data_IF_857195671620
#
_entry.id   IF_857195671620
#
_cell.length_a   1.000
_cell.length_b   1.000
_cell.length_c   1.000
_cell.angle_alpha   90.00
_cell.angle_beta   90.00
_cell.angle_gamma   90.00
#
_symmetry.space_group_name_H-M   'P 1'
#
loop_
_entity.id
_entity.type
_entity.pdbx_description
1 polymer ?
#
# COMPACT_ATOMS: atom_id res chain seq x y z
N UNK A 1 24.85 -7.74 -55.26
CA UNK A 1 24.08 -8.00 -54.92
C UNK A 1 24.02 -8.31 -53.68
N UNK A 2 23.15 -8.20 -53.42
CA UNK A 2 22.20 -7.87 -52.39
C UNK A 2 21.62 -8.86 -51.77
N UNK A 3 21.66 -9.66 -50.29
CA UNK A 3 21.22 -11.17 -49.77
C UNK A 3 19.77 -10.77 -49.44
N UNK A 4 18.70 -11.24 -49.77
CA UNK A 4 17.73 -11.41 -49.81
C UNK A 4 16.63 -11.82 -48.53
N UNK A 5 17.90 -12.03 -47.13
CA UNK A 5 17.43 -12.24 -45.50
C UNK A 5 17.18 -11.37 -44.67
N UNK A 6 17.34 -10.05 -44.85
CA UNK A 6 17.47 -8.97 -44.02
C UNK A 6 16.33 -8.50 -44.12
N UNK A 7 15.02 -8.95 -43.62
CA UNK A 7 13.45 -8.06 -43.34
C UNK A 7 13.18 -9.12 -42.06
N UNK A 8 12.81 -7.57 -41.44
CA UNK A 8 12.39 -8.15 -39.93
C UNK A 8 13.66 -8.47 -39.08
N UNK A 9 13.48 -7.87 -37.73
CA UNK A 9 12.74 -7.03 -37.06
C UNK A 9 13.66 -6.07 -36.58
N UNK A 10 13.18 -4.33 -36.04
CA UNK A 10 13.58 -3.27 -35.29
C UNK A 10 13.69 -3.62 -33.79
N UNK A 11 13.83 -4.94 -33.11
CA UNK A 11 13.85 -4.92 -31.86
C UNK A 11 14.61 -6.24 -31.95
N UNK A 12 15.78 -6.07 -31.00
CA UNK A 12 17.14 -6.89 -31.15
C UNK A 12 17.55 -8.16 -31.26
N UNK A 13 18.67 -8.62 -31.68
CA UNK A 13 18.68 -10.04 -31.88
C UNK A 13 17.94 -10.90 -31.33
N UNK A 14 17.64 -12.15 -31.44
CA UNK A 14 16.75 -12.94 -31.05
C UNK A 14 17.50 -14.61 -30.98
N UNK A 15 18.44 -14.81 -30.19
CA UNK A 15 19.47 -15.65 -30.96
C UNK A 15 19.07 -17.20 -30.47
N UNK A 16 17.94 -17.33 -30.13
CA UNK A 16 17.44 -18.90 -29.26
C UNK A 16 16.07 -19.01 -29.81
N UNK A 17 15.40 -18.14 -30.31
CA UNK A 17 14.32 -18.10 -31.12
C UNK A 17 12.98 -18.12 -30.28
N UNK A 18 13.07 -17.42 -29.34
CA UNK A 18 11.80 -17.74 -28.00
C UNK A 18 11.17 -16.81 -27.91
N UNK A 19 11.09 -15.61 -28.75
CA UNK A 19 10.20 -14.60 -28.62
C UNK A 19 10.55 -13.22 -27.74
N UNK A 20 11.70 -13.53 -27.11
CA UNK A 20 12.67 -12.64 -26.48
C UNK A 20 13.74 -12.26 -26.63
N UNK A 21 14.40 -10.73 -27.23
CA UNK A 21 15.54 -10.15 -27.88
C UNK A 21 17.05 -10.69 -26.53
N UNK A 22 18.10 -10.74 -27.14
CA UNK A 22 19.53 -11.23 -26.60
C UNK A 22 19.33 -10.38 -25.53
N UNK A 23 18.35 -8.96 -26.02
CA UNK A 23 19.28 -7.53 -25.12
C UNK A 23 18.34 -7.70 -23.88
N UNK A 24 17.04 -7.72 -24.07
CA UNK A 24 16.29 -7.96 -22.95
C UNK A 24 16.35 -9.32 -22.31
N UNK A 25 16.55 -10.27 -22.60
CA UNK A 25 17.29 -11.21 -21.79
C UNK A 25 18.41 -11.14 -20.93
N UNK A 26 19.58 -10.41 -21.07
CA UNK A 26 20.31 -10.30 -20.22
C UNK A 26 20.27 -9.09 -19.28
N UNK A 27 19.66 -8.13 -19.92
CA UNK A 27 19.42 -7.12 -19.40
C UNK A 27 18.52 -6.70 -18.43
N UNK A 28 17.41 -7.28 -18.63
CA UNK A 28 15.77 -7.33 -17.86
C UNK A 28 15.73 -8.75 -17.38
N UNK A 29 15.97 -9.43 -17.98
CA UNK A 29 15.11 -11.10 -17.21
C UNK A 29 16.72 -12.04 -16.56
N UNK A 30 17.80 -11.58 -16.88
CA UNK A 30 18.71 -12.07 -16.64
C UNK A 30 18.76 -13.73 -17.13
N UNK A 31 18.56 -13.81 -18.27
CA UNK A 31 18.40 -15.13 -19.27
C UNK A 31 19.56 -15.53 -19.76
N UNK A 32 19.73 -16.83 -20.41
CA UNK A 32 20.66 -17.02 -21.39
C UNK A 32 20.18 -16.57 -22.79
N UNK A 33 20.75 -15.70 -23.58
CA UNK A 33 20.03 -15.54 -25.24
C UNK A 33 20.90 -16.65 -25.76
N UNK A 34 21.37 -17.43 -25.44
CA UNK A 34 21.64 -19.04 -26.39
C UNK A 34 20.59 -20.50 -25.96
N UNK A 35 19.65 -20.12 -25.21
CA UNK A 35 18.95 -21.05 -24.67
C UNK A 35 17.65 -20.77 -24.57
N UNK A 36 16.52 -21.47 -25.03
CA UNK A 36 15.14 -21.09 -25.05
C UNK A 36 14.69 -21.22 -24.09
N UNK A 37 15.04 -22.51 -23.05
CA UNK A 37 14.67 -22.55 -21.56
C UNK A 37 15.94 -22.67 -20.68
N UNK A 38 15.97 -21.23 -20.20
CA UNK A 38 17.34 -20.98 -19.10
C UNK A 38 17.19 -21.96 -17.98
N UNK A 39 15.75 -22.37 -17.24
CA UNK A 39 16.35 -22.74 -15.94
C UNK A 39 15.83 -24.46 -16.39
N UNK A 40 15.71 -25.19 -17.86
CA UNK A 40 15.54 -26.36 -18.15
C UNK A 40 14.08 -27.04 -17.84
N UNK A 41 13.41 -26.36 -17.45
CA UNK A 41 11.72 -26.91 -17.05
C UNK A 41 10.98 -27.34 -18.36
N UNK A 42 11.65 -27.61 -19.43
CA UNK A 42 11.16 -27.71 -20.39
C UNK A 42 9.66 -26.47 -20.87
N UNK A 43 9.73 -25.21 -20.15
CA UNK A 43 9.33 -24.33 -20.62
C UNK A 43 9.75 -23.54 -21.47
N UNK A 44 9.62 -22.29 -22.65
CA UNK A 44 10.35 -21.50 -23.07
C UNK A 44 10.28 -20.06 -22.86
N UNK A 45 11.74 -19.41 -21.72
CA UNK A 45 11.31 -18.22 -21.43
C UNK A 45 10.50 -17.12 -22.16
N UNK A 46 9.83 -16.65 -23.24
CA UNK A 46 9.15 -16.49 -23.59
C UNK A 46 7.73 -16.38 -23.29
N UNK A 47 7.53 -17.85 -23.53
CA UNK A 47 6.33 -18.12 -23.35
C UNK A 47 6.03 -18.04 -21.81
N UNK A 48 6.81 -18.33 -20.55
CA UNK A 48 6.64 -17.84 -19.35
C UNK A 48 6.56 -16.30 -18.95
N UNK A 49 7.36 -15.62 -19.89
CA UNK A 49 6.96 -14.12 -19.70
C UNK A 49 5.76 -13.16 -20.66
N UNK A 50 5.23 -14.22 -21.87
CA UNK A 50 3.73 -13.78 -21.55
C UNK A 50 2.85 -14.36 -20.95
N UNK A 51 3.25 -15.43 -20.01
CA UNK A 51 1.92 -15.82 -18.82
C UNK A 51 2.51 -15.35 -17.45
N UNK A 52 3.17 -14.10 -17.40
CA UNK A 52 3.67 -13.15 -16.34
C UNK A 52 4.44 -14.84 -15.25
N UNK A 53 4.67 -15.60 -15.71
CA UNK A 53 5.87 -16.30 -14.93
C UNK A 53 7.16 -15.85 -15.00
N UNK A 54 8.52 -16.15 -13.86
CA UNK A 54 9.98 -15.90 -14.30
C UNK A 54 10.53 -16.94 -14.60
N UNK A 55 11.50 -16.21 -15.61
CA UNK A 55 12.35 -17.46 -16.63
C UNK A 55 13.06 -18.13 -15.43
N UNK A 56 13.68 -17.86 -14.28
CA UNK A 56 14.96 -18.19 -13.88
C UNK A 56 14.10 -19.25 -12.71
N UNK A 57 12.98 -19.40 -12.94
CA UNK A 57 12.30 -20.26 -12.07
C UNK A 57 11.18 -21.28 -12.32
N UNK A 58 11.96 -22.25 -12.59
CA UNK A 58 11.07 -23.34 -12.95
C UNK A 58 9.61 -23.70 -13.06
N UNK A 59 8.81 -23.43 -13.84
CA UNK A 59 6.76 -23.98 -13.64
C UNK A 59 7.19 -25.19 -12.83
N UNK A 60 6.00 -25.60 -12.03
CA UNK A 60 5.76 -26.33 -11.51
C UNK A 60 5.34 -27.70 -12.14
N UNK A 61 5.76 -28.52 -12.69
CA UNK A 61 5.70 -29.61 -13.26
C UNK A 61 3.75 -30.09 -12.61
N UNK A 62 3.53 -30.72 -11.35
CA UNK A 62 2.45 -30.92 -10.76
C UNK A 62 1.69 -29.65 -9.70
N UNK A 63 0.93 -29.91 -9.38
CA UNK A 63 0.37 -29.49 -8.31
C UNK A 63 1.25 -29.50 -6.67
N UNK A 64 1.34 -30.83 -6.49
CA UNK A 64 2.73 -30.97 -5.64
C UNK A 64 3.83 -29.99 -5.59
N UNK A 65 4.19 -29.87 -6.70
CA UNK A 65 5.69 -29.11 -6.53
C UNK A 65 5.19 -27.13 -6.33
N UNK A 66 4.13 -27.29 -7.00
CA UNK A 66 3.64 -26.01 -6.82
C UNK A 66 3.02 -25.27 -5.00
N UNK A 67 2.38 -26.61 -4.26
CA UNK A 67 2.11 -26.63 -2.96
C UNK A 67 3.26 -26.47 -1.81
N UNK A 68 4.78 -27.27 -2.62
CA UNK A 68 5.66 -26.79 -1.58
C UNK A 68 6.31 -25.74 -2.17
N UNK A 69 6.65 -25.50 -3.66
CA UNK A 69 7.50 -24.05 -3.65
C UNK A 69 6.66 -22.91 -2.74
N UNK A 70 5.16 -22.64 -2.84
CA UNK A 70 4.54 -22.04 -2.13
C UNK A 70 4.50 -21.99 -0.92
N UNK A 71 4.90 -23.29 0.08
CA UNK A 71 5.37 -23.70 1.51
C UNK A 71 6.93 -22.96 1.75
N UNK A 72 7.79 -23.28 0.78
CA UNK A 72 9.36 -22.73 0.65
C UNK A 72 9.64 -21.25 0.67
N UNK A 73 8.56 -20.58 -0.33
CA UNK A 73 8.45 -19.26 -0.52
C UNK A 73 7.89 -18.63 0.88
N UNK A 74 6.90 -19.17 1.66
CA UNK A 74 6.03 -18.81 2.77
C UNK A 74 7.09 -18.72 3.41
N UNK A 75 8.08 -19.80 3.84
CA UNK A 75 8.88 -20.08 5.06
C UNK A 75 10.25 -19.13 4.65
N UNK A 76 10.18 -18.76 3.38
CA UNK A 76 11.86 -17.89 3.47
C UNK A 76 11.15 -16.30 3.52
N UNK A 77 10.17 -15.84 3.59
CA UNK A 77 9.25 -15.00 4.25
C UNK A 77 9.59 -14.87 5.37
N UNK A 78 9.85 -15.67 5.82
CA UNK A 78 10.09 -15.58 7.40
C UNK A 78 11.35 -15.90 8.21
N UNK A 79 12.81 -15.56 6.67
CA UNK A 79 13.53 -15.84 7.60
C UNK A 79 14.93 -14.70 7.01
N UNK A 80 13.88 -13.45 7.19
CA UNK A 80 14.92 -12.16 7.15
C UNK A 80 15.09 -12.13 8.63
N UNK A 81 16.07 -11.31 9.66
CA UNK A 81 16.17 -11.00 11.18
C UNK A 81 15.10 -10.73 11.40
N UNK A 82 14.79 -11.63 12.75
CA UNK A 82 13.71 -11.25 13.73
C UNK A 82 13.56 -9.87 13.74
N UNK A 83 14.01 -8.52 13.12
CA UNK A 83 12.84 -7.18 13.45
C UNK A 83 11.79 -8.06 13.81
N UNK A 84 11.44 -7.34 14.93
CA UNK A 84 9.94 -7.67 15.96
C UNK A 84 9.11 -6.88 14.97
N UNK A 85 8.30 -7.80 14.00
CA UNK A 85 7.49 -6.88 13.32
C UNK A 85 6.24 -6.89 14.06
N UNK A 86 5.81 -7.54 15.34
CA UNK A 86 5.52 -7.47 16.16
C UNK A 86 5.76 -6.27 17.06
N UNK A 87 6.54 -5.34 17.48
CA UNK A 87 6.92 -3.90 17.64
C UNK A 87 6.92 -2.92 16.98
N UNK A 88 6.24 -2.21 16.09
CA UNK A 88 5.14 -1.52 15.31
C UNK A 88 4.14 -1.77 15.60
N UNK A 89 3.18 -2.92 15.76
CA UNK A 89 2.00 -3.00 16.57
C UNK A 89 2.01 -2.64 18.14
N UNK A 90 2.91 -2.44 19.17
CA UNK A 90 2.98 -2.48 20.18
C UNK A 90 2.39 -1.49 20.76
N UNK A 91 2.00 0.02 19.94
CA UNK A 91 1.85 1.00 20.27
C UNK A 91 0.56 1.62 19.37
N UNK A 92 -0.64 1.30 18.87
CA UNK A 92 -1.79 1.24 17.98
C UNK A 92 -2.37 1.64 19.40
N UNK A 93 -2.71 2.85 19.88
CA UNK A 93 -3.37 3.60 21.12
C UNK A 93 -4.62 3.30 20.15
N UNK A 94 -5.68 2.37 20.60
CA UNK A 94 -7.06 2.65 19.53
C UNK A 94 -7.94 4.17 20.18
N UNK A 95 -8.28 4.64 19.01
CA UNK A 95 -8.83 5.40 18.62
C UNK A 95 -10.10 5.55 19.48
N UNK A 96 -10.46 6.00 20.81
CA UNK A 96 -11.87 5.39 21.62
C UNK A 96 -12.58 6.71 21.35
N UNK A 97 -13.39 6.68 21.66
CA UNK A 97 -14.46 8.05 21.65
C UNK A 97 -14.99 8.43 23.07
N UNK A 98 -14.75 9.28 22.98
CA UNK A 98 -15.18 10.55 24.21
C UNK A 98 -16.34 10.91 24.17
N UNK A 99 -17.22 10.87 24.91
CA UNK A 99 -18.67 11.62 25.14
C UNK A 99 -18.07 13.09 26.14
N UNK A 100 -17.83 14.26 25.26
CA UNK A 100 -16.99 15.41 25.86
C UNK A 100 -17.74 16.11 26.75
N UNK A 101 -19.15 16.21 27.73
CA UNK A 101 -19.76 16.44 28.14
C UNK A 101 -19.45 15.76 29.76
N UNK A 102 -19.43 14.77 29.32
CA UNK A 102 -19.25 13.25 30.58
C UNK A 102 -17.23 14.09 31.42
N UNK A 103 -16.27 14.17 29.65
CA UNK A 103 -15.22 13.90 30.08
C UNK A 103 -15.06 14.86 30.93
N UNK A 104 -15.62 16.44 30.80
CA UNK A 104 -15.89 17.73 30.90
C UNK A 104 -15.24 17.93 32.88
N UNK A 105 -15.78 17.04 33.57
CA UNK A 105 -15.50 16.67 34.55
C UNK A 105 -13.71 16.32 34.98
N UNK A 106 -13.43 15.07 34.21
CA UNK A 106 -12.73 14.67 34.65
C UNK A 106 -11.39 15.85 33.97
N UNK A 107 -11.30 16.16 32.89
CA UNK A 107 -10.69 16.78 31.92
C UNK A 107 -10.35 18.37 32.86
N UNK A 108 -11.32 18.76 33.40
CA UNK A 108 -11.19 20.32 34.99
C UNK A 108 -10.43 19.63 35.85
N UNK A 109 -10.27 18.95 36.40
CA UNK A 109 -9.32 18.44 37.65
C UNK A 109 -8.14 18.08 36.56
N UNK A 110 -7.86 17.40 35.53
CA UNK A 110 -6.47 17.19 34.97
C UNK A 110 -5.87 18.40 34.93
N UNK A 111 -4.34 18.58 35.17
CA UNK A 111 -3.57 20.29 34.83
C UNK A 111 -2.94 19.39 34.18
N UNK A 112 -2.64 20.32 32.93
CA UNK A 112 -1.75 20.68 31.85
C UNK A 112 -0.39 21.34 31.91
N UNK A 113 0.67 20.52 31.77
CA UNK A 113 2.04 20.85 32.54
C UNK A 113 2.30 22.47 31.14
N UNK A 114 2.37 23.51 31.89
CA UNK A 114 2.88 24.35 30.89
C UNK A 114 4.20 24.81 30.83
N UNK A 115 5.11 24.67 30.27
CA UNK A 115 6.70 24.78 30.15
C UNK A 115 6.87 26.61 29.79
N UNK A 116 6.25 27.14 29.50
CA UNK A 116 6.25 28.84 29.58
C UNK A 116 5.97 29.30 31.00
N UNK A 117 4.66 28.77 32.09
CA UNK A 117 4.80 29.57 32.96
C UNK A 117 4.03 28.19 34.09
N UNK A 118 5.34 27.88 34.70
CA UNK A 118 5.02 26.91 35.73
C UNK A 118 4.21 27.52 37.07
N UNK A 119 4.14 28.65 37.36
CA UNK A 119 3.24 29.19 38.38
C UNK A 119 1.64 29.36 38.08
N UNK A 120 0.85 29.09 36.49
CA UNK A 120 -0.13 29.08 36.85
C UNK A 120 -0.84 27.84 36.41
N UNK A 121 -1.44 26.76 37.03
CA UNK A 121 -2.45 25.95 36.34
C UNK A 121 -3.01 26.23 35.74
N UNK A 122 -3.39 24.97 34.23
CA UNK A 122 -4.03 25.47 33.46
C UNK A 122 -4.86 23.55 33.36
N UNK A 123 -6.15 23.73 33.37
CA UNK A 123 -6.94 22.76 33.24
C UNK A 123 -6.82 22.36 31.74
N UNK A 124 -7.12 20.75 31.59
CA UNK A 124 -7.15 20.40 30.06
C UNK A 124 -8.41 21.01 29.53
N UNK A 125 -9.65 21.19 30.67
CA UNK A 125 -10.84 21.73 29.90
C UNK A 125 -10.52 23.39 29.31
N UNK A 126 -9.91 23.91 30.61
CA UNK A 126 -9.14 25.75 30.01
C UNK A 126 -8.48 25.56 28.12
N UNK A 127 -8.00 24.66 28.06
CA UNK A 127 -6.92 24.69 26.92
C UNK A 127 -7.79 24.12 25.63
N UNK A 128 -8.55 22.74 25.97
CA UNK A 128 -9.98 22.68 24.90
C UNK A 128 -10.72 23.68 24.62
N UNK A 129 -11.28 24.52 25.60
CA UNK A 129 -12.10 25.09 25.25
C UNK A 129 -11.69 26.90 24.42
N UNK A 130 -10.04 27.28 24.89
CA UNK A 130 -9.16 28.04 24.31
C UNK A 130 -8.55 27.38 23.02
N UNK A 131 -9.35 26.28 22.79
CA UNK A 131 -8.31 25.73 21.62
C UNK A 131 -7.14 25.81 21.27
N UNK A 132 -6.37 25.79 22.65
CA UNK A 132 -4.63 25.66 22.59
C UNK A 132 -4.15 24.14 22.06
N UNK A 133 -4.74 23.52 20.81
CA UNK A 133 -4.07 22.47 20.52
C UNK A 133 -4.32 22.50 19.28
N UNK A 134 -3.66 21.55 17.92
CA UNK A 134 -3.47 21.39 16.89
C UNK A 134 -4.23 19.52 16.88
N UNK A 135 -5.60 20.15 16.16
CA UNK A 135 -6.18 18.97 15.68
C UNK A 135 -6.32 18.37 14.13
N UNK A 136 -6.56 17.11 13.83
CA UNK A 136 -7.14 16.97 12.26
C UNK A 136 -7.81 15.59 12.32
N UNK A 137 -9.35 16.43 11.32
CA UNK A 137 -10.23 15.58 11.22
C UNK A 137 -10.17 14.67 10.67
N UNK A 138 -9.87 13.32 10.92
CA UNK A 138 -9.50 12.29 10.09
C UNK A 138 -10.88 11.52 9.55
N UNK A 139 -11.99 11.37 10.08
CA UNK A 139 -13.19 10.93 9.15
C UNK A 139 -14.77 11.59 10.36
N UNK A 140 -15.44 11.32 9.25
CA UNK A 140 -16.71 11.57 9.62
C UNK A 140 -18.16 11.17 9.77
N UNK A 141 -19.13 11.04 11.00
CA UNK A 141 -20.21 10.31 10.88
C UNK A 141 -20.96 10.04 9.65
N UNK A 142 -21.52 9.03 8.70
CA UNK A 142 -23.03 8.47 7.94
C UNK A 142 -23.74 7.93 8.06
N UNK A 143 -24.46 8.33 7.23
CA UNK A 143 -25.63 7.62 7.24
C UNK A 143 -26.39 5.85 7.16
N UNK A 144 -24.94 5.50 6.40
CA UNK A 144 -24.78 4.21 6.16
C UNK A 144 -23.82 3.25 7.06
N UNK A 145 -24.47 3.83 8.15
CA UNK A 145 -23.89 2.79 9.34
C UNK A 145 -22.38 2.78 9.59
N UNK A 146 -21.66 4.03 9.13
CA UNK A 146 -20.41 4.28 9.03
C UNK A 146 -19.50 2.99 8.02
N UNK A 147 -20.32 2.62 7.45
CA UNK A 147 -19.74 1.78 5.91
C UNK A 147 -18.46 2.95 5.22
N UNK A 148 -17.71 2.25 4.00
CA UNK A 148 -16.68 3.20 3.66
C UNK A 148 -17.52 3.80 2.45
N UNK A 149 -17.05 4.74 1.65
CA UNK A 149 -17.63 5.06 0.14
C UNK A 149 -17.65 3.87 -0.71
N UNK A 150 -16.92 2.94 -0.45
CA UNK A 150 -16.83 1.74 -1.29
C UNK A 150 -17.46 0.81 -1.26
N UNK A 151 -18.18 1.00 -0.08
CA UNK A 151 -19.17 -0.34 0.25
C UNK A 151 -21.03 0.00 0.16
N UNK A 152 -20.85 1.60 0.06
CA UNK A 152 -22.19 1.72 -0.55
C UNK A 152 -22.50 2.32 -1.38
N UNK A 153 -21.36 2.48 -2.72
CA UNK A 153 -21.54 3.48 -3.98
C UNK A 153 -21.19 1.70 -4.72
N UNK A 154 -21.67 1.17 -4.97
CA UNK A 154 -21.57 0.18 -6.20
C UNK A 154 -21.76 0.21 -7.47
N UNK A 155 -20.39 -0.33 -8.37
CA UNK A 155 -20.13 -0.17 -9.71
C UNK A 155 -20.19 0.86 -10.38
N UNK A 156 -19.76 1.97 -9.53
CA UNK A 156 -19.70 3.24 -10.28
C UNK A 156 -19.00 4.27 -9.29
N UNK A 157 -17.07 3.83 -10.11
CA UNK A 157 -15.87 4.50 -9.54
C UNK A 157 -16.38 5.90 -9.72
N UNK A 158 -16.67 6.82 -11.01
CA UNK A 158 -17.01 8.61 -10.55
C UNK A 158 -17.70 8.83 -9.39
N UNK A 159 -18.47 7.79 -9.27
CA UNK A 159 -19.80 8.61 -8.10
C UNK A 159 -19.20 8.30 -6.78
N UNK A 160 -18.25 7.24 -6.66
CA UNK A 160 -16.98 7.26 -5.73
C UNK A 160 -16.33 8.53 -4.80
N UNK A 161 -15.52 8.91 -6.18
CA UNK A 161 -14.56 9.74 -6.02
C UNK A 161 -15.58 10.89 -5.83
N UNK A 162 -16.82 11.29 -6.50
CA UNK A 162 -17.39 12.75 -6.06
C UNK A 162 -17.45 12.68 -4.74
N UNK A 163 -17.73 11.72 -4.44
CA UNK A 163 -18.69 12.14 -3.20
C UNK A 163 -17.27 11.49 -1.80
N UNK A 164 -16.50 11.34 -1.96
CA UNK A 164 -14.86 11.42 -1.36
C UNK A 164 -14.32 13.19 -1.32
N UNK A 165 -14.68 13.71 -2.77
CA UNK A 165 -14.50 14.97 -3.09
C UNK A 165 -15.26 15.66 -2.22
N UNK A 166 -17.00 15.19 -1.88
CA UNK A 166 -17.27 15.88 -1.11
C UNK A 166 -17.38 16.21 0.03
N UNK A 167 -16.78 15.20 0.85
CA UNK A 167 -16.68 14.93 2.14
C UNK A 167 -15.31 15.67 2.53
N UNK A 168 -14.26 15.23 1.44
CA UNK A 168 -13.18 15.90 2.13
C UNK A 168 -13.18 17.53 1.77
N UNK A 169 -13.97 18.52 0.86
CA UNK A 169 -14.32 19.95 1.11
C UNK A 169 -15.09 20.11 2.29
N UNK A 170 -16.51 19.10 2.66
CA UNK A 170 -17.14 19.46 3.53
C UNK A 170 -15.80 19.57 5.38
N UNK A 171 -15.25 18.39 5.50
CA UNK A 171 -14.27 18.56 6.27
C UNK A 171 -13.22 19.43 6.39
N UNK A 172 -12.83 20.01 4.87
CA UNK A 172 -12.25 21.40 4.98
C UNK A 172 -12.39 23.30 5.29
N UNK A 173 -14.14 22.77 4.83
CA UNK A 173 -14.14 24.60 5.11
C UNK A 173 -15.07 23.85 6.64
N UNK A 174 -15.10 23.11 7.17
CA UNK A 174 -15.41 23.24 8.81
C UNK A 174 -13.80 23.40 9.95
N UNK A 175 -13.12 22.72 9.02
CA UNK A 175 -11.56 23.13 9.57
C UNK A 175 -11.25 24.65 9.39
N UNK A 176 -11.50 25.22 8.31
CA UNK A 176 -11.24 26.53 8.10
C UNK A 176 -12.09 27.31 8.78
N UNK A 177 -13.89 27.23 9.03
CA UNK A 177 -14.64 27.65 9.78
C UNK A 177 -14.51 28.20 11.50
N UNK A 178 -13.73 26.78 12.16
CA UNK A 178 -13.23 26.81 13.06
C UNK A 178 -12.28 27.41 13.45
N UNK A 179 -11.10 27.72 12.33
CA UNK A 179 -9.89 28.85 12.20
C UNK A 179 -10.18 30.44 11.82
N UNK A 180 -11.53 30.55 11.22
CA UNK A 180 -11.99 31.76 10.72
C UNK A 180 -12.89 32.10 12.00
N UNK A 181 -11.78 33.18 13.27
CA UNK A 181 -12.86 34.16 14.01
C UNK A 181 -11.41 35.31 14.50
#
# INVERSE_FOLDING_TARGET
MIDPRILDEPNGEDSDGDGISDLDETDIFGTDPQLADTDGDGVNDGLENQNGLDPLFGAPEDKQQFDEMVAEFEASQVSGPSAPEDSVKENIIPLFWVYYPHAREILKKGQAFNNRNTSKYVSFDDIINSRRFSSVIYKEENVYENREVKDYIKNNSFMRLLESERIKEKIRNFEHDMWSW
#
